data_IF_367001432823
#
_entry.id   IF_367001432823
#
_cell.length_a   1.000
_cell.length_b   1.000
_cell.length_c   1.000
_cell.angle_alpha   90.00
_cell.angle_beta   90.00
_cell.angle_gamma   90.00
#
_symmetry.space_group_name_H-M   'P 1'
#
loop_
_entity.id
_entity.type
_entity.pdbx_description
1 polymer ?
#
# COMPACT_ATOMS: atom_id res chain seq x y z
N UNK A 1 16.06 -1.99 21.55
CA UNK A 1 16.96 -1.32 22.47
C UNK A 1 16.04 -1.15 23.44
N UNK A 2 14.57 -1.08 23.47
CA UNK A 2 13.52 -0.72 24.52
C UNK A 2 14.03 -1.88 25.94
N UNK A 3 14.05 -2.80 25.57
CA UNK A 3 14.48 -3.92 26.19
C UNK A 3 15.73 -3.63 27.50
N UNK A 4 16.72 -3.32 26.35
CA UNK A 4 18.14 -2.65 26.94
C UNK A 4 18.27 -1.42 28.58
N UNK A 5 16.92 -0.65 28.04
CA UNK A 5 16.52 0.54 28.62
C UNK A 5 15.59 0.42 29.96
N UNK A 6 15.42 -0.78 29.88
CA UNK A 6 14.87 -1.93 30.96
C UNK A 6 12.74 -1.17 30.64
N UNK A 7 12.32 -0.74 29.17
CA UNK A 7 11.30 -0.19 28.96
C UNK A 7 10.55 -1.64 27.80
N UNK A 8 11.17 -2.38 28.28
CA UNK A 8 10.86 -3.36 27.10
C UNK A 8 9.05 -3.53 27.17
N UNK A 9 8.19 -4.63 26.75
CA UNK A 9 7.29 -5.00 26.56
C UNK A 9 6.96 -5.39 28.44
N UNK A 10 8.00 -6.76 28.54
CA UNK A 10 7.71 -7.45 29.63
C UNK A 10 8.06 -6.81 30.87
N UNK A 11 9.21 -5.59 31.30
CA UNK A 11 9.22 -4.44 31.86
C UNK A 11 7.64 -3.92 31.89
N UNK A 12 7.38 -2.95 31.10
CA UNK A 12 6.67 -2.56 31.42
C UNK A 12 4.98 -3.15 31.63
N UNK A 13 4.85 -4.49 30.83
CA UNK A 13 3.64 -5.22 31.64
C UNK A 13 3.92 -5.51 33.08
N UNK A 14 5.00 -5.39 33.64
CA UNK A 14 5.09 -5.90 34.75
C UNK A 14 4.32 -5.19 35.89
N UNK A 15 4.62 -3.33 35.24
CA UNK A 15 3.72 -2.34 36.34
C UNK A 15 2.24 -2.20 35.83
N UNK A 16 2.24 -2.88 34.60
CA UNK A 16 0.33 -2.25 33.85
C UNK A 16 0.29 -3.44 33.11
N UNK A 17 -1.03 -4.32 33.53
CA UNK A 17 -1.03 -5.64 32.96
C UNK A 17 -1.84 -5.07 32.03
N UNK A 18 -2.60 -4.02 31.66
CA UNK A 18 -3.90 -3.55 30.56
C UNK A 18 -2.98 -3.21 29.52
N UNK A 19 -1.36 -2.82 29.49
CA UNK A 19 -0.39 -2.23 28.73
C UNK A 19 -0.46 -2.69 27.37
N UNK A 20 -0.93 -1.55 26.30
CA UNK A 20 -0.70 -2.29 24.57
C UNK A 20 0.27 -1.26 24.63
N UNK A 21 1.75 -2.39 24.20
CA UNK A 21 2.89 -1.97 23.46
C UNK A 21 3.00 -2.21 22.18
N UNK A 22 3.07 -1.24 21.67
CA UNK A 22 3.23 -0.85 19.87
C UNK A 22 4.44 -0.65 19.63
N UNK A 23 4.99 -1.99 18.82
CA UNK A 23 6.62 -1.76 18.15
C UNK A 23 5.96 -1.67 16.65
N UNK A 24 7.06 -0.48 15.93
CA UNK A 24 6.67 -0.36 14.91
C UNK A 24 8.26 -0.85 13.94
N UNK A 25 7.93 -1.22 13.26
CA UNK A 25 9.91 -1.95 12.56
C UNK A 25 9.76 -2.12 10.86
N UNK A 26 10.53 -1.77 10.21
CA UNK A 26 10.80 -2.58 8.86
C UNK A 26 10.45 -4.00 8.49
N UNK A 27 11.31 -4.78 9.59
CA UNK A 27 11.28 -6.12 8.86
C UNK A 27 10.71 -6.98 10.15
N UNK A 28 10.31 -6.74 11.50
CA UNK A 28 9.80 -7.36 11.99
C UNK A 28 10.44 -7.58 13.15
N UNK A 29 10.15 -8.35 14.16
CA UNK A 29 10.72 -8.26 15.64
C UNK A 29 11.69 -9.52 15.45
N UNK A 30 11.53 -10.29 14.54
CA UNK A 30 12.44 -11.92 14.15
C UNK A 30 12.43 -12.04 12.86
N UNK A 31 13.25 -12.91 12.42
CA UNK A 31 13.80 -12.62 10.90
C UNK A 31 15.29 -12.40 10.53
N UNK A 32 15.81 -12.76 9.55
CA UNK A 32 17.73 -13.08 9.27
C UNK A 32 17.72 -11.20 9.23
N UNK A 33 16.65 -10.52 8.93
CA UNK A 33 16.78 -8.92 8.64
C UNK A 33 16.27 -8.10 10.16
N UNK A 34 15.74 -8.77 10.99
CA UNK A 34 15.06 -8.09 11.94
C UNK A 34 16.13 -6.67 12.33
N UNK A 35 17.54 -7.19 12.37
CA UNK A 35 18.55 -6.06 13.04
C UNK A 35 19.08 -4.96 11.87
N UNK A 36 18.52 -5.69 10.44
CA UNK A 36 18.81 -4.91 9.39
C UNK A 36 18.47 -3.16 9.54
N UNK A 37 19.24 -2.58 9.04
CA UNK A 37 18.49 -0.89 8.75
C UNK A 37 18.20 -1.47 7.24
N UNK A 38 17.22 -0.45 7.43
CA UNK A 38 16.20 -0.03 5.97
C UNK A 38 14.98 0.98 5.90
N UNK A 39 14.83 1.42 5.14
CA UNK A 39 13.72 2.62 4.99
C UNK A 39 12.72 2.34 4.10
N UNK A 40 11.57 3.12 3.71
CA UNK A 40 9.97 2.68 2.99
C UNK A 40 10.78 1.77 2.26
N UNK A 41 11.45 2.75 1.12
CA UNK A 41 11.61 2.50 -0.36
C UNK A 41 12.32 0.75 -0.70
N UNK A 42 13.07 0.69 0.81
CA UNK A 42 13.49 -0.94 1.04
C UNK A 42 12.30 -1.70 1.29
N UNK A 43 11.67 -1.94 2.29
CA UNK A 43 10.24 -2.78 2.66
C UNK A 43 9.55 -2.83 1.38
N UNK A 44 8.76 -1.81 0.67
CA UNK A 44 8.71 -2.05 -0.65
C UNK A 44 8.60 -2.51 -1.72
N UNK A 45 10.03 -2.90 -1.99
CA UNK A 45 11.64 -3.06 -3.10
C UNK A 45 11.43 -4.75 -2.69
N UNK A 46 11.45 -5.19 -1.25
CA UNK A 46 11.02 -6.38 -0.69
C UNK A 46 10.03 -7.49 -1.21
N UNK A 47 9.19 -6.67 -0.85
CA UNK A 47 7.45 -7.17 -1.08
C UNK A 47 6.72 -6.82 -2.67
N UNK A 48 7.48 -6.50 -3.70
CA UNK A 48 7.21 -5.78 -4.83
C UNK A 48 6.19 -4.71 -5.21
N UNK A 49 5.44 -3.94 -3.97
CA UNK A 49 5.32 -3.06 -4.78
C UNK A 49 6.16 -1.94 -5.02
N UNK A 50 7.30 -1.36 -5.13
CA UNK A 50 8.10 -0.74 -5.88
C UNK A 50 8.20 -0.71 -7.43
N UNK A 51 8.30 -2.39 -7.61
CA UNK A 51 8.34 -2.85 -8.59
C UNK A 51 7.03 -2.67 -9.98
N UNK A 52 5.69 -2.75 -8.89
CA UNK A 52 4.97 -2.22 -9.68
C UNK A 52 4.27 -0.47 -9.77
N UNK A 53 4.88 0.19 -8.88
CA UNK A 53 5.19 1.64 -9.32
C UNK A 53 5.68 2.64 -9.97
N UNK A 54 5.37 3.25 -11.12
CA UNK A 54 6.05 4.34 -11.65
C UNK A 54 5.83 4.03 -13.64
N UNK A 55 6.50 4.70 -13.98
CA UNK A 55 6.57 4.57 -15.58
C UNK A 55 7.61 3.64 -16.01
N UNK A 56 6.87 2.72 -17.30
CA UNK A 56 7.25 1.53 -17.81
C UNK A 56 8.82 1.03 -17.38
N UNK A 57 9.65 2.15 -18.07
CA UNK A 57 10.90 2.08 -18.15
C UNK A 57 11.73 1.98 -16.47
N UNK A 58 10.91 2.79 -15.24
CA UNK A 58 11.93 2.74 -14.07
C UNK A 58 10.73 2.50 -13.22
N UNK A 59 11.07 1.72 -11.71
CA UNK A 59 10.49 2.38 -10.60
C UNK A 59 10.51 3.67 -9.87
N UNK A 60 9.14 3.69 -9.59
CA UNK A 60 9.82 5.24 -8.73
C UNK A 60 9.03 5.01 -7.19
N UNK A 61 9.76 6.08 -6.22
CA UNK A 61 9.49 5.78 -4.92
C UNK A 61 8.26 6.43 -4.83
N UNK A 62 6.89 6.14 -4.12
CA UNK A 62 6.01 6.76 -4.24
C UNK A 62 5.77 7.70 -2.75
N UNK A 63 6.86 7.99 -2.44
CA UNK A 63 7.35 8.97 -1.52
C UNK A 63 7.72 7.79 -0.11
N UNK A 64 7.22 7.99 0.88
CA UNK A 64 7.20 7.12 2.06
C UNK A 64 5.61 6.80 2.40
N UNK A 65 4.82 6.50 1.21
CA UNK A 65 3.36 6.80 1.98
C UNK A 65 3.15 5.06 2.14
N UNK A 66 3.52 4.05 1.25
CA UNK A 66 3.06 2.88 0.91
C UNK A 66 3.88 1.99 2.21
N UNK A 67 5.51 2.26 2.92
CA UNK A 67 6.03 1.53 3.99
C UNK A 67 5.36 2.07 4.96
N UNK A 68 6.09 3.61 5.21
CA UNK A 68 6.34 3.96 6.57
C UNK A 68 4.94 4.34 7.16
N UNK A 69 3.96 4.95 6.23
CA UNK A 69 2.56 5.35 6.39
C UNK A 69 1.71 4.33 6.50
N UNK A 70 1.29 3.62 5.26
CA UNK A 70 0.45 2.81 4.83
C UNK A 70 0.18 1.33 5.68
N UNK A 71 1.52 0.73 5.04
CA UNK A 71 2.42 -0.44 5.99
C UNK A 71 2.56 -0.42 7.09
N UNK A 72 2.81 0.86 7.28
CA UNK A 72 3.43 0.94 9.21
C UNK A 72 2.10 1.36 10.06
N UNK A 73 2.47 3.20 10.16
CA UNK A 73 1.42 3.76 11.06
C UNK A 73 0.20 3.16 11.00
N UNK A 74 -0.29 2.82 10.13
CA UNK A 74 -2.16 3.19 10.22
C UNK A 74 -2.23 1.95 10.50
N UNK A 75 -1.46 0.81 10.26
CA UNK A 75 -1.46 -0.50 10.90
C UNK A 75 -0.91 -0.48 12.08
N UNK A 76 -0.45 0.34 12.76
CA UNK A 76 0.55 0.57 14.06
C UNK A 76 -1.25 1.00 14.70
N UNK A 77 -1.84 2.10 14.11
CA UNK A 77 -2.61 2.74 14.85
C UNK A 77 -3.60 1.37 14.62
N UNK A 78 -4.44 1.15 14.01
CA UNK A 78 -6.06 0.17 13.85
C UNK A 78 -5.17 -1.15 14.88
N UNK A 79 -4.01 -1.74 14.91
CA UNK A 79 -3.66 -2.44 15.68
C UNK A 79 -4.09 -2.06 17.03
N UNK A 80 -3.51 -1.09 17.89
CA UNK A 80 -3.16 -0.38 18.78
C UNK A 80 -5.24 -0.15 19.41
N UNK A 81 -5.84 0.63 18.36
CA UNK A 81 -7.47 0.36 18.84
C UNK A 81 -8.15 -0.78 18.97
N UNK A 82 -7.63 -1.66 18.64
CA UNK A 82 -8.21 -2.70 18.52
C UNK A 82 -7.76 -3.59 20.29
N UNK A 83 -6.48 -3.72 20.11
CA UNK A 83 -5.45 -3.69 21.34
C UNK A 83 -6.40 -3.45 22.98
N UNK A 84 -6.26 -1.64 22.81
CA UNK A 84 -6.82 -0.82 23.75
C UNK A 84 -8.51 -1.74 24.17
N UNK A 85 -9.08 -1.71 22.93
CA UNK A 85 -10.42 -2.10 23.31
C UNK A 85 -10.68 -4.02 23.94
N UNK A 86 -9.83 -4.57 23.78
CA UNK A 86 -9.58 -5.88 23.79
C UNK A 86 -9.26 -5.59 25.59
N UNK A 87 -8.67 -4.74 25.72
CA UNK A 87 -7.61 -4.87 26.99
C UNK A 87 -8.47 -4.00 27.67
N UNK A 88 -10.00 -3.19 27.73
CA UNK A 88 -10.73 -2.89 28.11
C UNK A 88 -11.87 -3.42 28.62
N UNK A 89 -12.01 -4.83 27.78
CA UNK A 89 -13.17 -5.85 27.99
C UNK A 89 -12.21 -7.17 29.07
N UNK A 90 -10.83 -7.47 28.87
CA UNK A 90 -10.26 -8.73 29.10
C UNK A 90 -9.61 -8.10 30.59
N UNK A 91 -9.07 -6.98 30.42
CA UNK A 91 -8.63 -6.83 31.38
C UNK A 91 -6.54 -6.87 31.38
N UNK A 92 -6.29 -7.39 29.84
CA UNK A 92 -4.98 -7.51 29.69
C UNK A 92 -4.57 -6.92 28.62
N UNK A 93 -3.86 -6.00 28.54
CA UNK A 93 -2.33 -5.61 27.32
C UNK A 93 -2.31 -6.30 26.41
N UNK A 94 -1.83 -6.34 25.00
CA UNK A 94 -0.85 -6.95 24.38
C UNK A 94 0.29 -6.16 23.53
N UNK A 95 1.51 -7.06 23.22
CA UNK A 95 2.36 -6.45 22.39
C UNK A 95 1.75 -6.09 20.60
N UNK A 96 1.32 -5.18 19.59
CA UNK A 96 1.55 -5.35 18.34
C UNK A 96 3.22 -5.34 17.70
N UNK A 97 3.37 -6.57 17.08
CA UNK A 97 4.30 -5.91 16.32
C UNK A 97 4.03 -5.65 14.99
N UNK A 98 4.25 -4.46 14.24
CA UNK A 98 4.07 -4.13 13.24
C UNK A 98 4.97 -3.78 12.44
N UNK A 99 5.39 -4.83 11.88
CA UNK A 99 6.72 -4.77 10.63
C UNK A 99 6.00 -3.94 9.18
N UNK A 100 6.23 -3.26 8.88
CA UNK A 100 6.03 -2.36 7.38
C UNK A 100 6.11 -2.96 6.13
N UNK A 101 7.28 -4.19 6.57
CA UNK A 101 6.65 -5.29 4.79
C UNK A 101 5.54 -5.96 5.48
N UNK A 102 5.12 -6.02 6.23
CA UNK A 102 3.85 -7.20 6.28
C UNK A 102 2.62 -6.14 6.52
N UNK A 103 2.78 -5.12 6.80
CA UNK A 103 1.73 -3.76 6.28
C UNK A 103 1.52 -3.89 4.77
N UNK A 104 2.69 -3.86 4.58
CA UNK A 104 2.78 -3.10 2.87
C UNK A 104 2.24 -4.26 2.19
N UNK A 105 2.70 -5.56 2.56
CA UNK A 105 2.10 -6.87 1.81
C UNK A 105 0.66 -7.12 1.66
N UNK A 106 -0.03 -6.61 2.87
CA UNK A 106 -0.99 -7.00 3.04
C UNK A 106 -1.83 -5.85 2.13
N UNK A 107 -1.09 -4.43 1.59
CA UNK A 107 -1.75 -3.38 0.97
C UNK A 107 -1.89 -4.05 -0.99
N UNK A 108 -1.03 -4.85 -0.68
CA UNK A 108 -0.98 -5.30 -2.20
C UNK A 108 -1.49 -6.89 -2.41
N UNK A 109 -2.44 -7.44 -1.44
CA UNK A 109 -3.25 -8.96 -1.78
C UNK A 109 -3.87 -8.24 -2.83
N UNK A 110 -4.94 -7.24 -2.88
CA UNK A 110 -5.58 -7.29 -4.29
C UNK A 110 -4.61 -7.21 -5.58
N UNK A 111 -3.28 -6.73 -5.68
CA UNK A 111 -2.41 -7.24 -6.86
C UNK A 111 -1.88 -8.46 -6.85
N UNK A 112 -1.61 -9.09 -5.52
CA UNK A 112 -0.98 -10.30 -5.95
C UNK A 112 -2.29 -11.49 -6.33
N UNK A 113 -3.51 -11.16 -5.67
CA UNK A 113 -4.56 -12.25 -6.06
C UNK A 113 -4.63 -12.03 -7.89
N UNK A 114 -4.97 -11.09 -8.18
CA UNK A 114 -4.89 -10.55 -10.33
C UNK A 114 -3.36 -11.17 -10.27
N UNK A 115 -2.59 -11.03 -9.75
CA UNK A 115 -1.64 -12.09 -10.71
C UNK A 115 -1.95 -12.93 -10.74
N UNK A 116 -2.14 -13.78 -9.57
CA UNK A 116 -2.04 -15.12 -9.67
C UNK A 116 -3.17 -15.60 -10.11
N UNK A 117 -4.17 -14.50 -10.79
CA UNK A 117 -5.10 -15.17 -11.80
C UNK A 117 -4.85 -14.70 -13.14
N UNK A 118 -3.66 -14.27 -13.06
CA UNK A 118 -3.19 -13.83 -14.80
C UNK A 118 -4.01 -12.36 -15.19
N UNK A 119 -4.49 -11.80 -14.50
CA UNK A 119 -5.43 -10.13 -14.32
C UNK A 119 -4.11 -9.64 -14.50
N UNK A 120 -3.14 -9.17 -14.10
CA UNK A 120 -2.07 -8.24 -13.70
C UNK A 120 -1.07 -8.58 -14.19
N UNK A 121 -0.66 -7.95 -15.24
CA UNK A 121 0.80 -8.08 -15.89
C UNK A 121 1.65 -7.61 -14.85
N UNK A 122 3.45 -8.22 -15.14
CA UNK A 122 4.24 -7.74 -14.11
C UNK A 122 4.81 -6.30 -14.75
N UNK A 123 4.63 -5.93 -15.63
CA UNK A 123 4.97 -4.62 -16.61
C UNK A 123 4.52 -3.65 -15.90
N UNK A 124 5.19 -2.35 -16.07
CA UNK A 124 4.57 -0.95 -15.63
C UNK A 124 3.58 -0.53 -16.51
N UNK A 125 2.85 0.52 -16.34
CA UNK A 125 2.10 0.86 -17.25
C UNK A 125 0.69 -0.03 -18.58
N UNK A 126 1.01 -0.89 -17.94
CA UNK A 126 0.57 -2.28 -18.51
C UNK A 126 -1.14 -2.58 -18.21
N UNK A 127 -1.54 -2.14 -17.12
CA UNK A 127 -2.57 -2.80 -16.69
C UNK A 127 -3.37 -1.40 -16.06
N UNK A 128 -4.95 -2.38 -15.46
CA UNK A 128 -6.05 -1.29 -15.60
C UNK A 128 -5.48 0.10 -14.24
N UNK A 129 -4.72 0.44 -13.20
CA UNK A 129 -4.58 1.08 -12.08
C UNK A 129 -3.23 1.62 -12.18
N UNK A 130 -2.43 1.49 -13.15
CA UNK A 130 -0.92 1.92 -13.00
C UNK A 130 -0.85 2.76 -14.24
N UNK A 131 -1.69 3.35 -14.90
CA UNK A 131 -1.38 4.22 -15.93
C UNK A 131 -1.70 3.39 -17.70
N UNK A 132 -1.57 2.08 -17.65
CA UNK A 132 -1.85 1.79 -18.87
C UNK A 132 -2.87 1.43 -19.41
N UNK A 133 -4.45 1.54 -19.03
CA UNK A 133 -5.44 2.17 -19.29
C UNK A 133 -5.56 3.71 -19.37
N UNK A 134 -5.73 4.13 -20.34
CA UNK A 134 -6.22 5.88 -21.17
C UNK A 134 -7.64 6.46 -20.34
N UNK A 135 -8.56 5.31 -19.34
CA UNK A 135 -9.31 5.64 -18.62
C UNK A 135 -8.80 5.97 -17.35
N UNK A 136 -7.76 5.93 -16.65
CA UNK A 136 -7.17 5.90 -15.52
C UNK A 136 -5.77 5.99 -15.81
N UNK A 137 -5.22 7.63 -15.82
CA UNK A 137 -4.25 8.23 -16.13
C UNK A 137 -4.23 9.55 -16.29
N UNK A 138 -2.87 9.97 -16.01
CA UNK A 138 -2.75 11.84 -16.45
C UNK A 138 -2.40 11.95 -17.35
N UNK A 139 -2.50 13.09 -17.43
CA UNK A 139 -2.49 13.97 -18.93
C UNK A 139 -2.20 15.57 -18.79
N UNK A 140 -0.83 16.12 -19.55
CA UNK A 140 -0.74 17.19 -19.24
C UNK A 140 -1.67 18.33 -20.58
N UNK A 141 -1.88 19.19 -19.99
CA UNK A 141 -2.74 20.46 -20.53
C UNK A 141 -2.37 21.34 -21.42
N UNK A 142 -2.61 22.36 -21.68
CA UNK A 142 -1.93 22.99 -22.82
C UNK A 142 -1.39 24.05 -22.07
N UNK A 143 -1.77 24.04 -21.06
CA UNK A 143 -0.85 25.06 -20.11
C UNK A 143 0.43 24.52 -19.06
N UNK A 144 0.59 23.05 -19.24
CA UNK A 144 1.57 22.77 -18.52
C UNK A 144 1.63 22.01 -17.75
N UNK A 145 0.30 21.81 -16.94
CA UNK A 145 -0.34 21.43 -15.81
C UNK A 145 -0.88 20.05 -16.08
N UNK A 146 -1.32 19.31 -15.28
CA UNK A 146 -1.77 17.75 -15.48
C UNK A 146 -3.14 17.79 -14.70
N UNK A 147 -3.76 16.96 -15.42
CA UNK A 147 -5.36 15.87 -15.26
C UNK A 147 -5.31 14.96 -14.60
N UNK A 148 -5.79 14.15 -14.04
CA UNK A 148 -6.43 12.76 -13.68
C UNK A 148 -7.83 12.61 -13.99
N UNK A 149 -7.76 11.05 -14.86
CA UNK A 149 -8.97 10.21 -15.09
C UNK A 149 -8.82 9.32 -14.64
N UNK A 150 -9.84 8.78 -14.36
CA UNK A 150 -10.39 7.71 -13.54
C UNK A 150 -11.72 7.28 -13.43
N UNK A 151 -11.95 7.28 -14.66
CA UNK A 151 -13.50 6.90 -15.12
C UNK A 151 -13.61 4.92 -15.64
N UNK A 152 -13.72 4.61 -14.48
CA UNK A 152 -13.30 3.47 -14.65
C UNK A 152 -14.48 2.76 -14.72
N UNK A 153 -16.49 3.10 -14.22
CA UNK A 153 -17.61 2.82 -14.59
C UNK A 153 -18.13 3.09 -15.65
N UNK A 154 -18.61 2.27 -16.85
CA UNK A 154 -18.64 2.17 -17.88
C UNK A 154 -20.11 3.92 -18.37
N UNK A 155 -20.71 4.06 -17.25
CA UNK A 155 -21.33 5.45 -17.62
C UNK A 155 -20.68 6.95 -16.89
N UNK A 156 -19.87 6.88 -16.59
CA UNK A 156 -18.34 7.37 -15.95
C UNK A 156 -17.34 7.78 -17.14
N UNK A 157 -17.08 6.83 -18.19
CA UNK A 157 -16.17 6.46 -19.02
C UNK A 157 -17.57 7.04 -20.40
N UNK A 158 -18.46 6.80 -20.46
CA UNK A 158 -19.70 7.31 -21.46
C UNK A 158 -19.34 8.48 -21.58
N UNK A 159 -19.58 8.79 -20.10
CA UNK A 159 -19.87 10.85 -20.18
C UNK A 159 -18.60 11.04 -20.36
N UNK A 160 -17.45 10.90 -19.75
CA UNK A 160 -16.11 11.39 -20.30
C UNK A 160 -15.90 11.11 -21.71
N UNK A 161 -16.18 10.21 -22.50
CA UNK A 161 -16.54 10.20 -24.31
C UNK A 161 -16.84 11.30 -24.47
N UNK A 162 -18.43 11.62 -24.28
CA UNK A 162 -19.32 12.49 -24.70
C UNK A 162 -18.92 14.16 -24.24
N UNK A 163 -17.95 14.52 -23.38
CA UNK A 163 -17.75 15.76 -22.99
C UNK A 163 -16.62 15.96 -23.95
N UNK A 164 -15.90 15.20 -23.92
CA UNK A 164 -14.25 15.46 -24.39
C UNK A 164 -14.49 15.07 -25.96
N UNK A 165 -15.69 15.08 -27.02
CA UNK A 165 -15.39 14.75 -28.49
C UNK A 165 -15.36 13.50 -28.73
N UNK A 166 -14.45 12.59 -27.87
CA UNK A 166 -14.00 11.25 -28.66
C UNK A 166 -14.78 10.36 -28.97
N UNK A 167 -15.25 9.86 -30.21
CA UNK A 167 -16.13 9.69 -30.84
C UNK A 167 -15.52 8.09 -31.55
N UNK A 168 -14.18 8.07 -31.97
CA UNK A 168 -13.56 6.67 -32.15
C UNK A 168 -13.58 5.40 -31.33
N UNK A 169 -13.92 4.16 -32.53
CA UNK A 169 -14.72 2.70 -31.73
C UNK A 169 -13.69 2.57 -30.93
N UNK A 170 -12.05 2.94 -31.25
CA UNK A 170 -10.88 2.35 -30.70
C UNK A 170 -11.31 2.75 -28.72
N UNK A 171 -12.13 3.89 -28.49
CA UNK A 171 -12.76 4.32 -27.03
C UNK A 171 -13.81 3.79 -26.59
N UNK A 172 -14.46 2.93 -27.71
CA UNK A 172 -15.70 2.28 -27.24
C UNK A 172 -15.59 1.62 -25.93
N UNK A 173 -14.72 0.42 -25.46
CA UNK A 173 -14.76 -0.68 -25.23
C UNK A 173 -13.63 -0.44 -23.87
N UNK A 174 -14.56 -0.10 -22.77
CA UNK A 174 -13.51 -0.06 -21.51
C UNK A 174 -13.04 -1.19 -21.13
N UNK A 175 -13.42 -2.39 -21.53
CA UNK A 175 -12.89 -3.79 -20.93
C UNK A 175 -11.65 -4.77 -22.03
N UNK A 176 -11.67 -4.48 -23.01
CA UNK A 176 -11.11 -5.08 -24.12
C UNK A 176 -9.45 -4.64 -23.97
N UNK A 177 -8.71 -5.02 -23.35
CA UNK A 177 -7.70 -5.36 -22.57
C UNK A 177 -6.81 -5.29 -24.30
N UNK A 178 -6.01 -4.35 -24.53
CA UNK A 178 -4.80 -4.94 -25.60
C UNK A 178 -4.69 -6.03 -25.22
N UNK A 179 -4.51 -6.76 -26.44
CA UNK A 179 -3.67 -8.42 -26.76
C UNK A 179 -2.94 -8.14 -26.63
#
# INVERSE_FOLDING_TARGET
>A
VMERLGLGPDDCKAINKKLVYGRMTGWGQTGSLSHAAGHDINYISLIGALAAIGPADRPMPPLNLVGDFGGGAMFLAMGMCAAFFEAERSGKGQVIDCAMTDGSASLMTFFFNFMAQGLYKPQRESNMLDGGAHYYNTYETSDGKFISIGSIEPQFYKELRERIGLTDKEFCLLYTSPS
#
